data_IF_655487745126
#
_entry.id   IF_655487745126
#
_cell.length_a   1.000
_cell.length_b   1.000
_cell.length_c   1.000
_cell.angle_alpha   90.00
_cell.angle_beta   90.00
_cell.angle_gamma   90.00
#
_symmetry.space_group_name_H-M   'P 1'
#
loop_
_entity.id
_entity.type
_entity.pdbx_description
1 polymer ?
#
# COMPACT_ATOMS: atom_id res chain seq x y z
N UNK A 1 28.59 23.39 14.12
CA UNK A 1 27.11 23.49 14.81
C UNK A 1 26.81 22.18 15.42
N UNK A 2 27.33 20.57 15.55
CA UNK A 2 27.18 20.14 16.57
C UNK A 2 27.97 20.48 17.97
N UNK A 3 29.40 20.95 17.78
CA UNK A 3 30.09 21.49 18.86
C UNK A 3 29.92 22.37 19.68
N UNK A 4 28.93 23.18 18.78
CA UNK A 4 28.30 24.70 19.54
C UNK A 4 26.64 24.26 20.34
N UNK A 5 25.89 23.33 19.54
CA UNK A 5 25.17 22.47 20.06
C UNK A 5 25.45 21.90 21.98
N UNK A 6 26.27 21.27 21.67
CA UNK A 6 27.03 20.82 22.67
C UNK A 6 27.48 21.42 23.87
N UNK A 7 28.42 22.51 23.65
CA UNK A 7 28.41 23.02 24.23
C UNK A 7 27.51 23.93 24.86
N UNK A 8 26.24 24.41 24.30
CA UNK A 8 25.33 24.97 25.25
C UNK A 8 24.71 23.91 25.75
N UNK A 9 24.07 22.75 25.44
CA UNK A 9 23.07 21.65 25.94
C UNK A 9 23.46 21.14 26.85
N UNK A 10 24.69 20.85 26.70
CA UNK A 10 25.23 19.98 27.80
C UNK A 10 26.77 20.02 28.85
N UNK A 11 27.40 21.09 28.14
CA UNK A 11 28.70 21.38 28.70
C UNK A 11 27.98 22.64 29.62
N UNK A 12 27.18 23.02 29.54
CA UNK A 12 26.50 24.25 30.55
C UNK A 12 25.87 23.99 31.43
N UNK A 13 25.39 22.82 31.12
CA UNK A 13 24.57 22.07 32.35
C UNK A 13 25.13 20.79 33.36
N UNK A 14 26.29 20.34 32.99
CA UNK A 14 26.87 19.03 33.11
C UNK A 14 28.63 19.30 32.92
N UNK A 15 29.36 19.87 33.95
CA UNK A 15 30.83 20.47 33.96
C UNK A 15 31.48 18.74 33.90
N UNK A 16 31.47 17.68 34.22
CA UNK A 16 31.91 16.76 34.36
C UNK A 16 31.76 15.84 32.84
N UNK A 17 30.90 16.35 31.59
CA UNK A 17 30.68 15.61 30.34
C UNK A 17 32.18 16.27 29.93
N UNK A 18 32.51 15.30 28.59
CA UNK A 18 33.53 15.62 28.27
C UNK A 18 34.08 17.13 27.38
N UNK A 19 34.93 17.49 27.18
CA UNK A 19 34.90 19.21 26.57
C UNK A 19 34.88 19.53 25.47
N UNK A 20 34.23 18.81 24.31
CA UNK A 20 34.41 18.17 23.04
C UNK A 20 33.37 17.10 23.22
N UNK A 21 32.17 17.06 22.06
CA UNK A 21 31.12 16.72 21.44
C UNK A 21 32.15 15.43 20.93
N UNK A 22 33.19 15.53 20.14
CA UNK A 22 34.18 14.35 19.66
C UNK A 22 34.71 13.44 20.64
N UNK A 23 35.19 13.50 21.58
CA UNK A 23 36.06 13.23 22.71
C UNK A 23 34.36 11.84 23.65
N UNK A 24 33.31 12.31 23.14
CA UNK A 24 32.43 11.45 23.74
C UNK A 24 32.47 9.87 22.75
N UNK A 25 32.39 9.00 24.01
CA UNK A 25 31.84 7.26 23.43
C UNK A 25 30.59 7.84 22.34
N UNK A 26 31.12 6.98 21.56
CA UNK A 26 29.87 6.94 20.40
C UNK A 26 28.51 5.90 21.20
N UNK A 27 27.58 6.08 20.70
CA UNK A 27 26.53 5.64 21.70
C UNK A 27 26.14 4.31 20.80
N UNK A 28 26.57 3.52 22.29
CA UNK A 28 26.06 1.62 21.57
C UNK A 28 24.07 1.26 21.97
N UNK A 29 23.75 0.76 20.68
CA UNK A 29 22.55 0.39 21.02
C UNK A 29 22.28 -0.40 22.19
N UNK A 30 21.06 -0.08 22.52
CA UNK A 30 20.15 -0.95 24.01
C UNK A 30 19.49 -1.89 22.96
N UNK A 31 20.22 -2.81 23.04
CA UNK A 31 19.17 -4.64 22.17
C UNK A 31 17.67 -4.91 23.09
N UNK A 32 17.49 -4.26 24.41
CA UNK A 32 16.76 -4.31 24.68
C UNK A 32 15.48 -3.85 25.03
N UNK A 33 15.98 -2.39 24.34
CA UNK A 33 14.68 -1.57 23.65
C UNK A 33 13.96 -2.11 22.42
N UNK A 34 15.26 -2.61 21.68
CA UNK A 34 14.42 -3.07 20.59
C UNK A 34 13.21 -3.98 20.38
N UNK A 35 12.20 -3.53 19.49
CA UNK A 35 10.83 -4.32 19.18
C UNK A 35 10.70 -4.59 17.86
N UNK A 36 11.25 -5.68 17.17
CA UNK A 36 10.97 -6.32 15.88
C UNK A 36 9.49 -6.12 15.05
N UNK A 37 8.72 -6.55 16.42
CA UNK A 37 7.21 -6.65 15.80
C UNK A 37 6.90 -5.02 15.97
N UNK A 38 7.46 -3.91 16.32
CA UNK A 38 6.72 -2.35 16.43
C UNK A 38 7.63 -2.22 15.17
N UNK A 39 8.78 -2.20 14.33
CA UNK A 39 9.26 -1.72 13.33
C UNK A 39 8.72 -2.57 11.85
N UNK A 40 7.81 -3.95 12.29
CA UNK A 40 7.20 -4.02 11.16
C UNK A 40 5.68 -3.71 11.14
N UNK A 41 5.38 -3.21 12.31
CA UNK A 41 3.86 -2.78 12.15
C UNK A 41 4.15 -1.52 11.89
N UNK A 42 4.96 -0.57 12.02
CA UNK A 42 5.10 1.11 11.77
C UNK A 42 5.61 0.53 9.86
N UNK A 43 6.14 -0.45 9.47
CA UNK A 43 6.44 -0.33 8.45
C UNK A 43 5.15 -0.81 7.60
N UNK A 44 4.59 -1.28 7.81
CA UNK A 44 3.02 -1.13 7.34
C UNK A 44 2.08 0.24 7.01
N UNK A 45 1.90 0.56 8.32
CA UNK A 45 1.69 2.01 8.72
C UNK A 45 2.41 3.02 7.68
N UNK A 46 3.49 2.97 7.87
CA UNK A 46 4.40 3.57 6.55
C UNK A 46 3.66 3.35 5.05
N UNK A 47 3.30 2.14 4.79
CA UNK A 47 2.99 1.86 3.38
C UNK A 47 1.47 2.48 3.19
N UNK A 48 0.59 2.40 4.06
CA UNK A 48 -0.44 2.99 3.62
C UNK A 48 -0.60 4.49 3.84
N UNK A 49 0.18 5.07 4.80
CA UNK A 49 0.79 6.29 4.74
C UNK A 49 1.13 7.12 3.25
N UNK A 50 2.21 5.91 2.47
CA UNK A 50 2.80 6.73 1.29
C UNK A 50 1.66 6.43 0.29
N UNK A 51 0.58 5.17 0.33
CA UNK A 51 -0.35 4.71 -0.76
C UNK A 51 -1.53 6.38 -0.05
N UNK A 52 -1.59 6.88 0.93
CA UNK A 52 -2.56 7.92 0.69
C UNK A 52 -2.02 9.30 0.53
N UNK A 53 -0.50 9.06 0.75
CA UNK A 53 0.28 10.73 0.27
C UNK A 53 0.22 10.15 -1.47
N UNK A 54 0.19 9.23 -2.03
CA UNK A 54 0.30 9.15 -3.54
C UNK A 54 -1.41 9.36 -4.30
N UNK A 55 -2.25 9.08 -3.40
CA UNK A 55 -3.36 9.56 -3.87
C UNK A 55 -3.52 10.87 -4.01
N UNK A 56 -3.39 11.37 -2.54
CA UNK A 56 -3.10 13.10 -2.64
C UNK A 56 -2.60 13.83 -3.94
N UNK A 57 -1.46 13.46 -4.21
CA UNK A 57 -0.41 13.87 -5.41
C UNK A 57 -1.10 13.32 -6.19
N UNK A 58 -1.86 12.52 -6.94
CA UNK A 58 -2.02 12.18 -8.29
C UNK A 58 -3.04 12.66 -8.60
N UNK A 59 -4.05 13.39 -7.68
CA UNK A 59 -5.29 14.55 -7.38
C UNK A 59 -5.29 15.66 -6.88
N UNK A 60 -3.91 16.15 -7.06
CA UNK A 60 -3.88 17.60 -6.65
C UNK A 60 -4.37 17.77 -5.62
N UNK A 61 -4.70 16.87 -4.49
CA UNK A 61 -4.91 17.35 -2.79
C UNK A 61 -3.81 17.85 -2.25
N UNK A 62 -3.45 18.86 -1.40
CA UNK A 62 -2.56 19.25 -0.78
C UNK A 62 -2.73 18.88 0.58
N UNK A 63 -1.58 18.04 1.48
CA UNK A 63 -1.76 17.58 2.56
C UNK A 63 -2.29 18.39 4.07
N UNK A 64 -2.27 19.37 3.94
CA UNK A 64 -3.20 20.32 4.73
C UNK A 64 -4.64 20.46 4.21
N UNK A 65 -5.01 19.81 3.54
CA UNK A 65 -6.56 19.80 3.38
C UNK A 65 -7.33 18.76 4.00
N UNK A 66 -8.42 18.75 4.95
CA UNK A 66 -8.73 17.71 5.21
C UNK A 66 -9.63 17.11 4.53
N UNK A 67 -9.46 15.52 4.57
CA UNK A 67 -10.07 14.53 3.83
C UNK A 67 -11.54 14.26 4.65
N UNK A 68 -12.58 13.88 4.42
CA UNK A 68 -13.46 13.27 5.00
C UNK A 68 -13.13 11.99 5.86
N UNK A 69 -13.26 10.98 5.07
CA UNK A 69 -13.31 9.61 4.94
C UNK A 69 -11.55 9.17 4.39
N UNK A 70 -10.79 7.72 5.00
CA UNK A 70 -10.20 6.89 3.91
C UNK A 70 -11.09 5.25 4.43
N UNK A 71 -11.18 4.99 3.52
CA UNK A 71 -11.83 3.39 3.23
C UNK A 71 -10.68 2.46 3.68
N UNK A 72 -9.94 1.27 4.14
CA UNK A 72 -9.53 0.65 4.16
C UNK A 72 -9.55 -0.89 4.08
N UNK A 73 -8.69 -1.57 3.38
CA UNK A 73 -8.95 -3.15 2.73
C UNK A 73 -8.06 -3.42 3.11
N UNK A 74 -7.99 -4.85 4.16
CA UNK A 74 -6.65 -5.19 4.84
C UNK A 74 -6.55 -6.56 4.38
N UNK A 75 -5.24 -7.25 3.61
CA UNK A 75 -5.24 -8.47 2.86
C UNK A 75 -5.33 -9.45 3.89
N UNK A 76 -4.60 -9.21 5.33
CA UNK A 76 -5.06 -10.41 6.29
C UNK A 76 -4.87 -10.18 7.55
N UNK A 77 -5.13 -10.67 8.45
CA UNK A 77 -5.62 -10.49 9.90
C UNK A 77 -4.63 -9.94 10.54
N UNK A 78 -3.26 -10.03 10.63
CA UNK A 78 -1.90 -9.14 11.02
C UNK A 78 -2.57 -7.74 10.72
N UNK A 79 -2.78 -7.14 8.99
CA UNK A 79 -2.24 -6.35 8.61
C UNK A 79 -3.99 -5.66 9.25
N UNK A 80 -5.07 -5.76 9.35
CA UNK A 80 -6.36 -5.32 9.71
C UNK A 80 -5.85 -4.96 11.22
N UNK A 81 -5.60 -5.75 12.25
CA UNK A 81 -4.82 -5.33 13.63
C UNK A 81 -3.75 -4.35 13.53
N UNK A 82 -3.08 -4.10 12.91
CA UNK A 82 -2.15 -3.24 12.49
C UNK A 82 -2.69 -1.44 12.53
N UNK A 83 -3.59 -1.65 11.43
CA UNK A 83 -4.65 -0.70 10.98
C UNK A 83 -5.43 -0.31 11.96
N UNK A 84 -6.09 -1.19 12.41
CA UNK A 84 -7.45 -0.76 14.03
C UNK A 84 -6.25 -0.01 14.99
N UNK A 85 -4.94 -0.62 15.65
CA UNK A 85 -4.55 -0.46 16.35
C UNK A 85 -3.57 0.88 16.62
N UNK A 86 -3.32 1.26 15.01
CA UNK A 86 -2.37 2.45 14.87
C UNK A 86 -3.40 3.39 14.05
N UNK A 87 -4.41 3.11 14.27
CA UNK A 87 -5.62 4.40 13.20
C UNK A 87 -5.10 5.71 13.44
N UNK A 88 -4.90 6.16 14.51
CA UNK A 88 -5.25 7.82 14.99
C UNK A 88 -3.49 8.11 14.15
N UNK A 89 -2.36 7.42 14.60
CA UNK A 89 -1.53 8.02 13.56
C UNK A 89 -1.53 8.21 11.99
N UNK A 90 -2.24 6.95 11.45
CA UNK A 90 -2.28 6.76 10.09
C UNK A 90 -3.77 8.39 9.89
N UNK A 91 -4.86 8.48 10.72
CA UNK A 91 -5.78 10.04 10.23
C UNK A 91 -4.92 11.04 10.40
N UNK A 92 -3.72 11.42 11.44
CA UNK A 92 -2.94 12.01 11.70
C UNK A 92 -2.17 12.56 10.16
N UNK A 93 -1.34 11.53 10.11
CA UNK A 93 -0.17 11.52 9.06
C UNK A 93 -0.97 12.28 8.02
N UNK A 94 -2.14 11.71 7.26
CA UNK A 94 -2.75 11.81 6.18
C UNK A 94 -4.22 12.92 6.12
N UNK A 95 -3.62 13.90 7.44
CA UNK A 95 -5.23 14.47 7.57
C UNK A 95 -6.91 14.30 7.09
N UNK A 96 -6.86 13.09 7.75
CA UNK A 96 -8.59 12.35 7.76
C UNK A 96 -9.05 12.22 8.70
N UNK A 97 -10.43 12.72 8.58
CA UNK A 97 -10.96 12.58 9.84
C UNK A 97 -11.76 11.12 10.27
N UNK A 98 -12.01 10.26 9.43
CA UNK A 98 -12.24 8.83 9.71
C UNK A 98 -11.95 8.01 8.84
N UNK A 99 -11.26 6.67 9.24
CA UNK A 99 -10.96 5.39 8.81
C UNK A 99 -12.58 4.37 8.91
N UNK A 100 -12.56 4.16 7.78
CA UNK A 100 -13.42 2.77 7.39
C UNK A 100 -12.66 1.57 6.93
N UNK A 101 -12.98 0.70 7.44
CA UNK A 101 -12.99 -1.07 7.33
C UNK A 101 -14.22 -1.28 6.23
N UNK A 102 -13.41 -2.26 5.25
CA UNK A 102 -14.49 -2.92 4.77
C UNK A 102 -13.26 -4.42 4.59
N UNK A 103 -14.20 -5.25 4.56
CA UNK A 103 -13.51 -6.65 4.15
C UNK A 103 -13.29 -6.95 2.75
N UNK A 104 -14.34 -6.57 1.86
CA UNK A 104 -13.56 -6.93 0.30
C UNK A 104 -13.73 -6.11 -0.71
N UNK A 105 -12.32 -5.97 -1.34
CA UNK A 105 -12.05 -4.77 -1.89
C UNK A 105 -13.34 -4.63 -3.03
N UNK A 106 -13.79 -5.43 -3.51
CA UNK A 106 -14.95 -5.75 -4.34
C UNK A 106 -15.97 -4.71 -4.01
N UNK A 107 -16.10 -4.23 -3.38
CA UNK A 107 -17.13 -3.02 -2.16
C UNK A 107 -16.54 -1.69 -2.84
N UNK A 108 -15.20 -1.37 -2.84
CA UNK A 108 -14.53 -0.88 -3.32
C UNK A 108 -14.34 -0.01 -4.75
N UNK A 109 -14.20 -1.47 -5.69
CA UNK A 109 -13.26 -1.60 -6.75
C UNK A 109 -14.22 -2.34 -7.88
N UNK A 110 -14.51 -1.64 -9.08
CA UNK A 110 -15.02 -3.61 -9.66
C UNK A 110 -13.95 -3.47 -10.50
N UNK A 111 -13.51 -5.04 -10.15
CA UNK A 111 -12.26 -5.66 -10.99
C UNK A 111 -12.44 -5.74 -12.12
N UNK A 112 -11.42 -5.92 -13.11
CA UNK A 112 -12.04 -5.55 -14.62
C UNK A 112 -10.74 -6.52 -14.79
N UNK A 113 -10.77 -7.99 -15.60
CA UNK A 113 -9.09 -8.07 -15.61
C UNK A 113 -8.89 -7.60 -17.40
N UNK A 114 -7.94 -7.46 -17.55
CA UNK A 114 -7.16 -7.03 -19.14
C UNK A 114 -6.05 -8.13 -19.34
N UNK A 115 -6.14 -8.37 -20.69
CA UNK A 115 -5.50 -9.19 -20.71
C UNK A 115 -3.73 -8.65 -20.96
N UNK A 116 -3.05 -9.83 -20.82
CA UNK A 116 -1.13 -9.60 -20.47
C UNK A 116 -0.50 -9.86 -22.16
N UNK A 117 -1.08 -8.94 -22.91
CA UNK A 117 -0.61 -9.03 -23.97
C UNK A 117 0.70 -9.78 -24.24
N UNK A 118 1.60 -9.45 -23.39
CA UNK A 118 3.39 -9.49 -23.36
C UNK A 118 3.25 -11.04 -22.73
N UNK A 119 3.06 -11.56 -21.86
CA UNK A 119 3.13 -12.61 -21.62
C UNK A 119 1.94 -13.73 -22.23
N UNK A 120 1.09 -13.33 -22.85
CA UNK A 120 -0.23 -14.26 -23.67
C UNK A 120 1.28 -14.53 -24.72
N UNK A 121 1.81 -13.80 -25.69
CA UNK A 121 2.83 -13.91 -26.84
C UNK A 121 3.86 -14.81 -26.08
N UNK A 122 4.40 -14.73 -25.14
CA UNK A 122 5.34 -15.70 -24.41
C UNK A 122 5.35 -16.98 -24.21
N UNK A 123 3.50 -16.97 -24.25
CA UNK A 123 3.51 -18.50 -23.89
C UNK A 123 3.63 -19.51 -25.44
N UNK A 124 3.08 -18.67 -26.50
CA UNK A 124 3.32 -18.87 -27.98
C UNK A 124 2.98 -18.88 -29.15
N UNK A 125 3.27 -18.86 -30.47
CA UNK A 125 2.19 -18.79 -31.28
C UNK A 125 1.01 -19.09 -31.18
N UNK A 126 0.73 -20.53 -31.21
CA UNK A 126 -0.61 -20.56 -31.07
C UNK A 126 -2.15 -19.84 -29.98
N UNK A 127 -1.30 -19.56 -28.81
CA UNK A 127 -1.53 -18.25 -28.32
C UNK A 127 -1.60 -17.21 -28.54
N UNK A 128 -0.57 -16.32 -29.20
CA UNK A 128 -0.90 -14.98 -30.46
C UNK A 128 -1.93 -15.42 -31.39
N UNK A 129 -2.02 -16.58 -32.44
CA UNK A 129 -3.23 -16.67 -33.19
C UNK A 129 -4.65 -16.42 -32.61
N UNK A 130 -4.32 -17.01 -31.40
CA UNK A 130 -5.93 -16.71 -30.57
C UNK A 130 -6.26 -16.27 -29.78
N UNK A 131 -5.45 -14.66 -29.57
CA UNK A 131 -5.42 -13.16 -28.68
C UNK A 131 -6.97 -12.71 -28.30
N UNK A 132 -7.61 -12.66 -29.45
CA UNK A 132 -9.08 -12.29 -29.37
C UNK A 132 -9.74 -12.99 -28.54
N UNK A 133 -9.51 -14.30 -28.67
CA UNK A 133 -10.45 -15.43 -28.19
C UNK A 133 -10.43 -15.00 -26.93
N UNK A 134 -9.01 -15.16 -26.45
CA UNK A 134 -8.23 -14.76 -25.22
C UNK A 134 -8.87 -13.55 -24.36
N UNK A 135 -9.01 -12.26 -24.98
CA UNK A 135 -9.15 -11.17 -24.50
C UNK A 135 -10.85 -11.01 -24.05
N UNK A 136 -11.22 -11.73 -25.23
CA UNK A 136 -13.12 -11.84 -24.80
C UNK A 136 -13.48 -12.55 -23.61
N UNK A 137 -12.71 -13.27 -23.41
CA UNK A 137 -13.15 -14.41 -22.19
C UNK A 137 -12.53 -13.69 -21.23
N UNK A 138 -11.05 -13.29 -20.69
CA UNK A 138 -10.72 -12.21 -20.12
C UNK A 138 -11.84 -10.98 -19.15
N UNK A 139 -12.07 -10.62 -20.45
CA UNK A 139 -12.99 -8.86 -20.19
C UNK A 139 -13.68 -9.52 -19.59
N UNK A 140 -14.80 -10.89 -20.21
CA UNK A 140 -15.90 -11.44 -19.41
C UNK A 140 -15.97 -11.86 -18.14
N UNK A 141 -14.66 -12.38 -17.70
CA UNK A 141 -14.79 -12.54 -16.48
C UNK A 141 -15.42 -12.16 -15.26
N UNK A 142 -15.69 -12.84 -14.35
CA UNK A 142 -16.54 -12.39 -12.99
C UNK A 142 -15.78 -12.20 -12.26
N UNK A 143 -15.87 -11.09 -10.78
CA UNK A 143 -14.66 -11.11 -10.08
C UNK A 143 -14.67 -12.46 -9.37
N UNK A 144 -15.17 -13.47 -9.38
CA UNK A 144 -15.51 -14.77 -8.81
C UNK A 144 -14.37 -15.46 -9.03
N UNK A 145 -14.50 -15.12 -10.83
CA UNK A 145 -13.03 -16.04 -11.39
C UNK A 145 -11.76 -15.29 -11.76
N UNK A 146 -11.62 -13.55 -11.79
CA UNK A 146 -10.89 -13.35 -11.51
C UNK A 146 -9.96 -14.08 -10.05
N UNK A 147 -10.77 -13.95 -8.70
CA UNK A 147 -10.09 -14.08 -7.77
C UNK A 147 -9.96 -15.35 -7.69
N UNK A 148 -10.55 -16.86 -8.28
CA UNK A 148 -9.87 -18.17 -8.46
C UNK A 148 -8.85 -18.32 -9.59
N UNK A 149 -8.48 -17.24 -10.38
CA UNK A 149 -7.57 -17.09 -11.18
C UNK A 149 -6.33 -17.06 -10.45
N UNK A 150 -6.68 -15.48 -9.26
CA UNK A 150 -5.54 -15.33 -8.56
C UNK A 150 -4.92 -16.05 -7.73
N UNK A 151 -5.77 -16.82 -7.12
CA UNK A 151 -5.51 -18.31 -6.19
C UNK A 151 -4.70 -19.62 -6.71
N UNK A 152 -4.73 -19.24 -8.33
CA UNK A 152 -3.57 -20.03 -8.69
C UNK A 152 -4.63 -21.29 -9.81
N UNK A 153 -5.55 -20.90 -9.88
CA UNK A 153 -7.01 -21.77 -10.65
C UNK A 153 -6.15 -21.32 -12.31
N UNK A 154 -6.32 -22.06 -13.27
CA UNK A 154 -6.46 -21.80 -15.11
C UNK A 154 -7.44 -21.98 -15.54
N UNK A 155 -7.61 -20.80 -16.91
CA UNK A 155 -8.87 -20.84 -17.67
C UNK A 155 -8.33 -22.15 -18.40
N UNK A 156 -8.85 -23.26 -18.87
CA UNK A 156 -8.67 -24.12 -20.25
C UNK A 156 -9.12 -23.75 -21.13
N UNK A 157 -8.29 -23.60 -22.57
CA UNK A 157 -8.09 -23.54 -24.12
C UNK A 157 -8.05 -24.88 -24.80
N UNK A 158 -9.01 -24.56 -25.73
CA UNK A 158 -8.51 -26.19 -26.94
C UNK A 158 -6.85 -26.12 -27.09
N UNK A 159 -6.46 -24.71 -27.20
CA UNK A 159 -5.08 -24.72 -27.05
C UNK A 159 -3.60 -24.88 -26.06
N UNK A 160 -3.98 -24.78 -24.94
CA UNK A 160 -3.62 -25.04 -23.85
C UNK A 160 -4.12 -23.86 -22.18
N UNK A 161 -3.27 -23.52 -21.62
CA UNK A 161 -3.80 -22.91 -20.33
C UNK A 161 -3.82 -21.25 -20.07
N UNK A 162 -4.38 -21.00 -19.66
CA UNK A 162 -4.34 -19.25 -19.16
C UNK A 162 -4.53 -18.64 -18.15
N UNK A 163 -3.34 -18.33 -17.13
CA UNK A 163 -3.41 -18.16 -15.91
C UNK A 163 -3.30 -16.51 -15.37
N UNK A 164 -3.07 -16.23 -14.08
CA UNK A 164 -2.96 -15.05 -13.71
C UNK A 164 -1.64 -14.14 -13.81
N UNK A 165 -0.87 -15.06 -14.70
CA UNK A 165 0.10 -14.40 -16.07
C UNK A 165 0.04 -13.89 -16.77
N UNK A 166 -0.98 -14.18 -16.86
CA UNK A 166 -1.52 -13.51 -18.61
C UNK A 166 -2.95 -12.58 -18.08
N UNK A 167 -3.07 -11.68 -17.01
CA UNK A 167 -3.91 -11.39 -16.79
C UNK A 167 -3.28 -9.63 -15.84
N UNK A 168 -4.05 -8.68 -16.38
CA UNK A 168 -3.28 -7.44 -15.70
C UNK A 168 -5.06 -6.72 -15.19
N UNK A 169 -4.89 -6.70 -13.75
CA UNK A 169 -5.90 -6.43 -12.99
C UNK A 169 -5.98 -4.88 -13.11
N UNK A 170 -7.46 -4.35 -13.57
CA UNK A 170 -7.84 -2.85 -13.82
C UNK A 170 -8.74 -2.69 -12.74
N UNK A 171 -8.56 -2.04 -11.65
CA UNK A 171 -9.40 -1.68 -10.67
C UNK A 171 -10.24 -0.28 -11.40
N UNK A 172 -11.56 -0.38 -11.19
CA UNK A 172 -12.08 0.61 -11.82
C UNK A 172 -12.85 1.45 -10.79
N UNK A 173 -12.34 2.09 -10.21
CA UNK A 173 -12.90 3.20 -9.34
C UNK A 173 -14.32 4.30 -9.45
N UNK A 174 -14.88 3.79 -8.55
CA UNK A 174 -16.21 5.07 -8.45
C UNK A 174 -15.81 6.68 -8.50
N UNK A 175 -16.29 7.04 -9.14
CA UNK A 175 -16.30 9.04 -9.01
C UNK A 175 -16.46 9.11 -7.71
N UNK A 176 -15.07 10.02 -7.33
CA UNK A 176 -14.82 10.75 -6.38
C UNK A 176 -14.09 9.93 -5.28
N UNK A 177 -13.93 8.57 -5.20
CA UNK A 177 -12.95 7.53 -4.82
C UNK A 177 -11.46 8.07 -5.70
N UNK A 178 -10.30 7.93 -5.19
CA UNK A 178 -8.98 7.87 -5.31
C UNK A 178 -8.62 6.47 -4.98
N UNK A 179 -8.32 5.20 -5.17
CA UNK A 179 -7.44 3.88 -4.78
C UNK A 179 -6.32 3.83 -5.01
N UNK A 180 -5.63 3.40 -4.10
CA UNK A 180 -3.79 2.24 -4.25
C UNK A 180 -4.33 1.17 -3.42
N UNK A 181 -3.09 0.27 -4.04
CA UNK A 181 -2.93 -1.02 -2.97
C UNK A 181 -1.53 -1.28 -3.65
N UNK A 182 -1.36 -2.52 -2.35
CA UNK A 182 -0.23 -3.11 -2.27
C UNK A 182 -0.30 -4.21 -1.77
N UNK A 183 0.58 -5.01 -1.88
CA UNK A 183 0.44 -6.60 -1.11
C UNK A 183 -0.88 -6.60 0.05
N UNK A 184 -0.14 -5.36 1.08
CA UNK A 184 -1.21 -5.96 2.27
C UNK A 184 -2.33 -5.05 2.44
N UNK A 185 -2.39 -4.43 2.12
CA UNK A 185 -4.03 -2.89 1.37
C UNK A 185 -4.18 -2.39 0.44
N UNK A 186 -5.88 -2.35 0.38
CA UNK A 186 -5.66 -1.17 -0.31
C UNK A 186 -6.09 0.15 0.00
N UNK A 187 -6.25 1.21 -0.43
CA UNK A 187 -6.46 2.00 0.21
C UNK A 187 -7.27 2.86 -0.57
N UNK A 188 -8.41 3.76 0.03
CA UNK A 188 -9.12 4.38 -0.68
C UNK A 188 -9.83 5.50 0.18
N UNK A 189 -9.25 7.18 -0.84
CA UNK A 189 -9.65 8.25 -0.17
C UNK A 189 -11.05 8.93 -0.67
N UNK A 190 -12.02 9.49 -0.30
CA UNK A 190 -12.44 10.29 -0.53
C UNK A 190 -12.25 11.42 -1.09
N UNK A 191 -12.48 12.28 -2.09
CA UNK A 191 -12.25 13.09 -2.13
C UNK A 191 -12.49 14.39 -2.38
N UNK A 192 -14.36 13.88 -1.76
CA UNK A 192 -15.41 15.39 -2.19
C UNK A 192 -14.53 16.32 -0.76
N UNK A 193 -14.26 17.11 -1.34
CA UNK A 193 -14.59 18.47 -0.18
C UNK A 193 -15.08 18.82 0.65
N UNK A 194 -15.39 18.68 1.85
CA UNK A 194 -16.23 19.33 2.80
C UNK A 194 -16.07 20.29 3.63
#
# INVERSE_FOLDING_TARGET
LAEEIYQILVREVDDKAPVSVHLCEFPSADKSLMDEKLVERIAMVRGMVEMGRIIRATNNVKNRMPIASMTVVAHGDTEKKVAETMQDLILEELNVREMKFLEDETKLVKLSAKPNFLAIKAKGPEYAKNMKVISSKLASLSVEEIKALQAGETIKFEFGEVGADCLMLNRIVPEGLAVEADNHFTVALDLKIT
#
